data_IF_036699391010
#
_entry.id   IF_036699391010
#
_cell.length_a   1.000
_cell.length_b   1.000
_cell.length_c   1.000
_cell.angle_alpha   90.00
_cell.angle_beta   90.00
_cell.angle_gamma   90.00
#
_symmetry.space_group_name_H-M   'P 1'
#
loop_
_entity.id
_entity.type
_entity.pdbx_description
1 polymer ?
#
# COMPACT_ATOMS: atom_id res chain seq x y z
N UNK A 1 -23.24 34.39 -78.14
CA UNK A 1 -23.61 33.84 -76.81
C UNK A 1 -23.03 32.79 -75.75
N UNK A 2 -22.03 32.93 -75.33
CA UNK A 2 -21.27 32.23 -74.54
C UNK A 2 -21.88 32.06 -72.92
N UNK A 3 -22.37 31.35 -72.58
CA UNK A 3 -22.98 31.16 -71.25
C UNK A 3 -21.76 30.91 -70.52
N UNK A 4 -21.18 31.44 -69.09
CA UNK A 4 -20.13 31.44 -68.44
C UNK A 4 -21.27 30.75 -67.12
N UNK A 5 -20.90 29.31 -66.53
CA UNK A 5 -21.09 29.14 -65.21
C UNK A 5 -20.26 29.07 -64.49
N UNK A 6 -20.60 29.78 -63.38
CA UNK A 6 -19.74 29.88 -62.28
C UNK A 6 -20.37 28.86 -61.34
N UNK A 7 -19.49 27.94 -60.95
CA UNK A 7 -19.23 27.20 -59.74
C UNK A 7 -18.89 27.36 -58.51
N UNK A 8 -19.91 27.46 -57.60
CA UNK A 8 -19.30 28.11 -56.01
C UNK A 8 -19.10 26.63 -55.61
N UNK A 9 -17.51 26.91 -55.03
CA UNK A 9 -17.44 25.60 -54.27
C UNK A 9 -17.58 26.62 -52.69
N UNK A 10 -18.47 25.35 -51.75
CA UNK A 10 -18.76 25.94 -50.29
C UNK A 10 -17.97 24.56 -49.75
N UNK A 11 -17.00 25.63 -48.90
CA UNK A 11 -16.47 25.02 -48.44
C UNK A 11 -16.71 24.84 -46.95
N UNK A 12 -17.16 23.66 -46.24
CA UNK A 12 -18.11 23.50 -45.18
C UNK A 12 -16.79 22.94 -44.07
N UNK A 13 -16.28 24.12 -43.25
CA UNK A 13 -15.75 23.49 -41.84
C UNK A 13 -16.57 22.96 -41.14
N UNK A 14 -15.68 21.58 -41.02
CA UNK A 14 -15.66 21.04 -40.11
C UNK A 14 -14.89 21.53 -38.86
N UNK A 15 -15.82 22.43 -37.43
CA UNK A 15 -15.29 22.25 -36.58
C UNK A 15 -15.44 20.91 -35.72
N UNK A 16 -14.53 20.72 -35.55
CA UNK A 16 -13.85 19.19 -34.71
C UNK A 16 -14.16 20.03 -32.84
N UNK A 17 -15.49 19.61 -32.30
CA UNK A 17 -15.53 19.87 -30.98
C UNK A 17 -14.17 19.45 -30.61
N UNK A 18 -13.09 19.46 -30.05
CA UNK A 18 -12.22 19.09 -29.31
C UNK A 18 -12.59 18.91 -27.39
N UNK A 19 -13.43 17.75 -27.28
CA UNK A 19 -13.56 17.58 -25.83
C UNK A 19 -12.63 17.41 -25.25
N UNK A 20 -12.04 18.55 -24.40
CA UNK A 20 -10.51 18.06 -23.77
C UNK A 20 -11.56 17.60 -22.25
N UNK A 21 -11.11 16.20 -22.37
CA UNK A 21 -11.45 15.62 -20.61
C UNK A 21 -10.73 16.35 -20.58
N UNK A 22 -10.88 16.58 -19.13
CA UNK A 22 -10.54 17.64 -17.96
C UNK A 22 -9.81 16.54 -16.91
N UNK A 23 -8.70 16.05 -16.97
CA UNK A 23 -8.14 15.04 -16.45
C UNK A 23 -9.14 15.44 -14.46
N UNK A 24 -9.14 14.55 -13.66
CA UNK A 24 -9.79 14.45 -12.81
C UNK A 24 -8.21 14.93 -11.57
N UNK A 25 -8.48 16.33 -10.89
CA UNK A 25 -7.88 16.55 -9.79
C UNK A 25 -7.83 15.79 -8.60
N UNK A 26 -6.50 14.63 -8.58
CA UNK A 26 -6.30 14.64 -6.87
C UNK A 26 -6.24 15.14 -6.17
N UNK A 27 -6.88 15.31 -5.03
CA UNK A 27 -7.05 15.98 -3.89
C UNK A 27 -6.66 15.91 -2.47
N UNK A 28 -6.76 14.65 -2.15
CA UNK A 28 -5.87 13.86 -1.51
C UNK A 28 -5.03 12.75 -1.65
N UNK A 29 -4.25 12.49 -0.97
CA UNK A 29 -3.16 11.13 -0.85
C UNK A 29 -4.00 10.30 0.06
N UNK A 30 -3.51 8.92 -0.04
CA UNK A 30 -3.91 8.07 0.66
C UNK A 30 -3.93 8.48 2.06
N UNK A 31 -2.37 8.74 1.97
CA UNK A 31 -2.02 9.03 3.63
C UNK A 31 -2.65 10.51 4.34
N UNK A 32 -3.13 11.33 3.66
CA UNK A 32 -4.29 12.18 3.96
C UNK A 32 -5.27 11.97 4.55
N UNK A 33 -6.06 10.75 3.47
CA UNK A 33 -7.40 10.13 4.07
C UNK A 33 -7.20 9.24 5.07
N UNK A 34 -6.07 8.52 5.53
CA UNK A 34 -5.90 7.80 6.18
C UNK A 34 -5.82 8.57 8.07
N UNK A 35 -5.00 9.61 7.73
CA UNK A 35 -5.38 10.64 8.80
C UNK A 35 -3.96 10.00 9.70
N UNK A 36 -3.43 9.50 9.76
CA UNK A 36 -2.13 8.37 10.69
C UNK A 36 -2.77 9.08 12.09
N UNK A 37 -3.87 8.33 12.25
CA UNK A 37 -5.08 8.19 13.34
C UNK A 37 -6.16 7.03 13.11
N UNK A 38 -6.73 6.55 14.26
CA UNK A 38 -7.35 5.67 14.25
C UNK A 38 -8.58 5.84 13.17
N UNK A 39 -9.06 6.74 12.88
CA UNK A 39 -9.89 7.44 12.13
C UNK A 39 -9.77 8.61 11.59
N UNK A 40 -10.09 8.83 10.13
CA UNK A 40 -10.18 9.41 8.98
C UNK A 40 -10.36 10.87 9.58
N UNK A 41 -9.37 11.91 9.38
CA UNK A 41 -9.83 13.24 9.54
C UNK A 41 -10.94 13.71 8.66
N UNK A 42 -11.39 12.81 7.30
CA UNK A 42 -12.32 13.75 5.76
C UNK A 42 -13.38 12.48 6.22
N UNK A 43 -13.91 12.02 7.66
CA UNK A 43 -15.35 11.20 7.09
C UNK A 43 -16.38 12.09 6.95
N UNK A 44 -16.94 11.55 5.96
CA UNK A 44 -18.33 12.26 5.22
C UNK A 44 -17.88 13.03 4.19
N UNK A 45 -16.45 13.07 4.17
CA UNK A 45 -16.05 14.20 2.79
C UNK A 45 -15.65 13.19 1.52
N UNK A 46 -16.14 14.06 0.31
CA UNK A 46 -15.70 13.53 -0.97
C UNK A 46 -14.10 13.90 -1.60
N UNK A 47 -13.79 13.04 -1.46
CA UNK A 47 -12.43 13.21 -2.18
C UNK A 47 -11.78 12.29 -3.13
N UNK A 48 -10.89 12.96 -4.17
CA UNK A 48 -9.95 12.60 -5.34
C UNK A 48 -8.77 11.69 -4.51
N UNK A 49 -8.71 10.66 -5.19
CA UNK A 49 -7.37 9.92 -5.01
C UNK A 49 -7.01 9.24 -5.98
N UNK A 50 -5.90 8.89 -6.06
CA UNK A 50 -5.52 7.52 -6.90
C UNK A 50 -4.30 6.65 -5.73
N UNK A 51 -4.11 5.59 -6.95
CA UNK A 51 -3.46 4.18 -6.20
C UNK A 51 -3.31 3.11 -7.43
N UNK A 52 -2.32 2.07 -6.82
CA UNK A 52 -2.35 0.86 -8.09
C UNK A 52 -3.28 0.08 -6.95
N UNK A 53 -4.14 -0.60 -7.67
CA UNK A 53 -4.72 -1.68 -7.27
C UNK A 53 -3.47 -2.95 -6.56
N UNK A 54 -3.67 -3.39 -5.14
CA UNK A 54 -2.82 -4.50 -5.00
C UNK A 54 -3.73 -5.55 -4.63
N UNK A 55 -4.91 -5.76 -4.71
CA UNK A 55 -5.68 -6.77 -4.44
C UNK A 55 -7.07 -6.48 -4.74
N UNK A 56 -7.76 -7.20 -5.45
CA UNK A 56 -9.04 -7.44 -5.93
C UNK A 56 -9.91 -8.53 -5.65
N UNK A 57 -11.27 -8.46 -6.04
CA UNK A 57 -12.45 -9.54 -5.59
C UNK A 57 -12.14 -9.52 -4.17
N UNK A 58 -12.23 -9.01 -3.30
CA UNK A 58 -12.76 -9.11 -2.23
C UNK A 58 -14.30 -9.31 -2.08
N UNK A 59 -14.26 -10.47 -1.89
CA UNK A 59 -15.93 -11.39 -1.79
C UNK A 59 -16.03 -11.48 -0.28
N UNK A 60 -17.61 -10.95 -0.12
CA UNK A 60 -18.23 -11.75 0.88
C UNK A 60 -19.41 -12.96 0.70
N UNK A 61 -19.45 -14.12 1.98
CA UNK A 61 -20.20 -15.09 1.43
C UNK A 61 -21.81 -15.11 0.96
N UNK A 62 -22.82 -13.62 1.36
CA UNK A 62 -23.66 -13.68 1.05
C UNK A 62 -23.50 -12.63 0.08
N UNK A 63 -22.58 -11.71 -0.53
CA UNK A 63 -22.70 -10.14 -1.17
C UNK A 63 -21.75 -10.75 -2.71
N UNK A 64 -21.03 -11.90 -2.83
CA UNK A 64 -20.08 -11.96 -3.70
C UNK A 64 -18.99 -10.90 -3.53
N UNK A 65 -18.54 -10.11 -4.85
CA UNK A 65 -17.65 -9.27 -4.87
C UNK A 65 -18.07 -7.66 -4.20
N UNK A 66 -17.21 -6.82 -3.30
CA UNK A 66 -17.71 -5.98 -2.54
C UNK A 66 -16.23 -5.02 -2.24
N UNK A 67 -15.23 -5.67 -3.03
CA UNK A 67 -14.12 -4.45 -3.11
C UNK A 67 -13.14 -4.89 -3.33
N UNK A 68 -11.85 -3.71 -2.96
CA UNK A 68 -10.71 -3.94 -3.76
C UNK A 68 -9.45 -2.88 -2.81
N UNK A 69 -8.54 -2.92 -2.87
CA UNK A 69 -7.45 -2.34 -2.28
C UNK A 69 -7.09 -1.43 -3.52
N UNK A 70 -6.27 -0.56 -2.94
CA UNK A 70 -5.61 0.44 -3.60
C UNK A 70 -4.37 1.07 -2.59
N UNK A 71 -3.18 1.22 -3.05
CA UNK A 71 -2.00 2.10 -2.49
C UNK A 71 -1.20 2.94 -3.54
N UNK A 72 -1.28 4.04 -2.53
CA UNK A 72 -0.13 5.45 -3.53
C UNK A 72 1.60 5.61 -3.07
N UNK A 73 1.90 4.27 -2.49
CA UNK A 73 3.05 4.76 -2.14
C UNK A 73 3.62 3.32 -1.69
N UNK A 74 4.84 3.39 -0.73
CA UNK A 74 5.41 2.16 -0.30
C UNK A 74 5.62 2.94 1.11
N UNK A 75 5.30 1.98 2.49
CA UNK A 75 5.18 2.17 3.53
C UNK A 75 3.83 2.38 4.19
N UNK A 76 3.51 2.69 5.50
CA UNK A 76 2.37 2.98 6.43
C UNK A 76 1.41 4.06 6.08
N UNK A 77 0.57 3.76 5.94
CA UNK A 77 -0.61 4.74 5.16
C UNK A 77 -0.90 5.10 4.53
N UNK A 78 -0.11 4.07 3.12
CA UNK A 78 -0.34 4.37 2.03
C UNK A 78 -1.46 3.48 1.17
N UNK A 79 -2.46 2.57 2.25
CA UNK A 79 -2.92 1.78 1.62
C UNK A 79 -4.73 2.08 2.13
N UNK A 80 -5.36 2.38 1.08
CA UNK A 80 -7.05 2.32 1.46
C UNK A 80 -8.14 1.03 0.59
N UNK A 81 -8.72 0.87 1.56
CA UNK A 81 -9.97 -0.54 1.61
C UNK A 81 -11.25 0.30 0.15
N UNK A 82 -11.29 -0.07 -0.24
CA UNK A 82 -12.24 0.45 -1.64
C UNK A 82 -13.79 -0.56 -1.70
N UNK A 83 -14.69 -0.03 -0.89
CA UNK A 83 -16.37 -0.71 -1.35
C UNK A 83 -16.27 -0.40 -1.90
N UNK A 84 -16.51 -0.91 -2.81
CA UNK A 84 -17.50 -0.95 -4.41
C UNK A 84 -17.59 -2.30 -5.07
N UNK A 85 -19.00 -2.49 -5.80
CA UNK A 85 -18.81 -3.93 -5.98
C UNK A 85 -19.63 -3.39 -7.77
N UNK A 86 -19.47 -2.31 -8.03
CA UNK A 86 -19.70 -1.89 -9.49
C UNK A 86 -18.35 -2.03 -10.65
N UNK A 87 -17.27 -1.78 -9.85
CA UNK A 87 -16.13 -2.03 -10.50
C UNK A 87 -15.18 -3.05 -10.39
N UNK A 88 -14.37 -3.33 -11.43
CA UNK A 88 -13.73 -4.82 -11.42
C UNK A 88 -12.75 -4.42 -11.84
N UNK A 89 -11.46 -3.55 -10.93
CA UNK A 89 -10.20 -3.03 -11.54
C UNK A 89 -9.09 -4.58 -11.39
N UNK A 90 -8.47 -4.42 -12.41
CA UNK A 90 -7.13 -5.49 -12.44
C UNK A 90 -6.21 -5.36 -11.47
N UNK A 91 -5.41 -5.89 -10.62
CA UNK A 91 -4.08 -5.89 -9.63
C UNK A 91 -3.00 -5.58 -10.91
N UNK A 92 -2.37 -3.93 -10.61
CA UNK A 92 -1.52 -3.36 -10.86
C UNK A 92 -2.02 -2.28 -11.96
N UNK A 93 -3.80 -2.41 -11.94
CA UNK A 93 -4.17 -0.95 -12.49
C UNK A 93 -3.60 0.25 -11.77
N UNK A 94 -3.29 1.19 -12.19
CA UNK A 94 -3.22 2.74 -11.55
C UNK A 94 -4.82 3.17 -12.06
N UNK A 95 -5.41 3.42 -10.58
CA UNK A 95 -6.80 4.42 -10.87
C UNK A 95 -6.76 5.26 -10.37
N UNK A 96 -7.64 6.23 -10.52
CA UNK A 96 -8.30 7.77 -10.12
C UNK A 96 -9.78 7.57 -9.91
N UNK A 97 -9.87 7.36 -8.56
CA UNK A 97 -11.07 7.41 -8.11
C UNK A 97 -11.65 8.59 -7.16
N UNK A 98 -12.97 8.94 -7.35
CA UNK A 98 -14.10 9.88 -6.39
C UNK A 98 -14.50 9.80 -5.66
N UNK A 99 -14.69 9.75 -4.32
CA UNK A 99 -15.40 8.68 -3.56
C UNK A 99 -15.75 9.66 -1.97
N UNK A 100 -16.52 9.17 -1.30
CA UNK A 100 -16.93 9.07 0.11
C UNK A 100 -15.82 8.99 0.91
N UNK A 101 -15.15 9.21 2.00
CA UNK A 101 -14.60 8.22 2.68
C UNK A 101 -15.38 8.21 4.21
N UNK A 102 -15.76 6.82 4.69
CA UNK A 102 -16.34 6.68 5.22
C UNK A 102 -15.64 5.59 6.27
N UNK A 103 -15.77 5.70 7.53
CA UNK A 103 -15.80 4.26 8.86
C UNK A 103 -16.92 3.74 8.97
N UNK A 104 -16.17 2.40 8.63
CA UNK A 104 -17.17 0.96 9.04
C UNK A 104 -16.75 -0.31 10.17
N UNK A 105 -16.79 0.27 10.91
CA UNK A 105 -16.98 -0.92 11.94
C UNK A 105 -14.61 -0.37 12.37
N UNK A 106 -14.48 0.86 12.15
CA UNK A 106 -13.18 1.25 12.44
C UNK A 106 -12.08 1.19 11.41
N UNK A 107 -13.09 0.78 10.28
CA UNK A 107 -12.20 0.54 8.84
C UNK A 107 -12.30 1.75 8.31
N UNK A 108 -11.06 2.42 7.93
CA UNK A 108 -11.39 3.90 6.92
C UNK A 108 -11.13 3.30 5.74
N UNK A 109 -12.41 3.74 4.94
CA UNK A 109 -12.65 3.42 3.59
C UNK A 109 -13.54 4.10 2.78
N UNK A 110 -13.21 3.97 1.41
CA UNK A 110 -13.47 4.50 0.31
C UNK A 110 -15.05 4.24 -0.07
N UNK A 111 -16.45 5.09 -0.30
CA UNK A 111 -17.43 4.06 -0.57
C UNK A 111 -18.31 5.29 -1.52
N UNK A 112 -19.07 5.17 -2.16
CA UNK A 112 -20.19 6.03 -2.87
C UNK A 112 -19.25 6.31 -4.19
N UNK A 113 -18.65 5.57 -4.87
CA UNK A 113 -17.67 5.87 -6.29
C UNK A 113 -18.45 6.79 -6.89
N UNK A 114 -18.07 8.27 -7.54
CA UNK A 114 -18.80 8.99 -8.33
C UNK A 114 -18.02 8.86 -9.12
N UNK A 115 -16.65 8.76 -9.47
CA UNK A 115 -15.65 8.79 -10.65
C UNK A 115 -14.76 7.56 -10.43
N UNK A 116 -14.55 6.90 -11.58
CA UNK A 116 -13.75 5.49 -11.43
C UNK A 116 -13.17 5.62 -12.98
N UNK A 117 -11.76 5.83 -12.83
CA UNK A 117 -10.90 6.18 -14.28
C UNK A 117 -9.77 4.98 -13.93
N UNK A 118 -9.35 4.23 -15.08
CA UNK A 118 -7.85 3.42 -15.52
C UNK A 118 -7.16 4.05 -15.91
N UNK A 119 -5.88 4.84 -15.61
CA UNK A 119 -4.81 5.90 -16.06
C UNK A 119 -4.25 4.68 -16.58
N UNK A 120 -3.62 3.47 -16.37
CA UNK A 120 -2.59 2.63 -16.72
C UNK A 120 -2.69 1.34 -15.87
N UNK A 121 -2.53 0.26 -16.98
CA UNK A 121 -2.32 -1.10 -16.56
C UNK A 121 -0.80 -1.87 -16.31
N UNK A 122 -0.90 -2.89 -16.01
CA UNK A 122 0.45 -4.05 -15.76
C UNK A 122 1.56 -3.16 -15.22
N UNK A 123 1.15 -1.90 -14.36
CA UNK A 123 2.19 -1.26 -13.22
C UNK A 123 2.42 -2.56 -12.27
N UNK A 124 4.27 -2.14 -11.71
CA UNK A 124 4.39 -2.69 -10.42
C UNK A 124 4.10 -2.37 -8.91
N UNK A 125 3.83 -3.04 -8.64
CA UNK A 125 3.02 -3.29 -7.28
C UNK A 125 3.89 -2.76 -6.18
N UNK A 126 3.89 -1.98 -5.18
CA UNK A 126 4.49 -1.40 -4.26
C UNK A 126 5.28 -2.40 -3.67
N UNK A 127 6.01 -2.33 -3.00
CA UNK A 127 6.96 -3.50 -2.20
C UNK A 127 5.90 -4.08 -1.02
N UNK A 128 5.99 -5.10 -0.88
CA UNK A 128 4.99 -5.98 0.50
C UNK A 128 6.32 -5.59 1.39
N UNK A 129 5.60 -4.89 2.95
CA UNK A 129 6.13 -4.30 3.60
C UNK A 129 6.75 -5.69 4.33
N UNK A 130 7.55 -6.37 4.87
CA UNK A 130 8.28 -7.14 5.67
C UNK A 130 8.00 -6.71 7.28
N UNK A 131 7.19 -7.50 7.65
CA UNK A 131 6.51 -7.36 9.18
C UNK A 131 6.54 -8.29 10.37
N UNK A 132 6.60 -8.56 11.34
CA UNK A 132 6.33 -9.10 12.45
C UNK A 132 4.60 -9.71 12.62
N UNK A 133 4.67 -10.70 13.30
CA UNK A 133 3.44 -11.14 13.45
C UNK A 133 2.30 -9.99 14.30
N UNK A 134 3.04 -9.97 15.12
CA UNK A 134 3.21 -9.41 16.26
C UNK A 134 2.87 -7.60 16.01
N UNK A 135 3.73 -6.81 15.44
CA UNK A 135 3.64 -5.64 14.53
C UNK A 135 2.14 -5.49 14.09
N UNK A 136 1.91 -6.22 12.95
CA UNK A 136 0.87 -5.92 12.34
C UNK A 136 -0.71 -6.41 12.95
N UNK A 137 -0.30 -7.35 14.03
CA UNK A 137 -1.56 -7.68 14.94
C UNK A 137 -2.47 -6.28 15.42
N UNK A 138 -1.28 -5.20 15.64
CA UNK A 138 -1.57 -4.40 16.89
C UNK A 138 -1.26 -2.83 16.00
N UNK A 139 -1.42 -2.69 14.71
CA UNK A 139 -1.10 -1.56 13.77
C UNK A 139 -2.02 -1.01 13.06
N UNK A 140 -2.62 0.08 13.47
CA UNK A 140 -3.70 0.78 12.25
C UNK A 140 -2.52 1.47 10.80
N UNK A 141 -1.70 1.77 11.11
CA UNK A 141 -0.55 1.96 10.16
C UNK A 141 -0.63 1.54 8.82
N UNK A 142 -1.28 -0.22 9.27
CA UNK A 142 -0.81 -1.09 8.19
C UNK A 142 -2.78 -1.28 7.35
N UNK A 143 -3.19 -0.46 7.65
CA UNK A 143 -4.58 -1.12 7.33
C UNK A 143 -4.02 -0.30 5.53
N UNK A 144 -4.91 -1.54 4.96
CA UNK A 144 -5.35 -1.56 3.62
C UNK A 144 -3.89 -1.71 2.70
N UNK A 145 -2.55 -1.66 3.53
CA UNK A 145 -1.35 -1.74 2.96
C UNK A 145 -1.48 -3.34 2.64
N UNK A 146 -0.13 -3.14 1.05
CA UNK A 146 0.50 -5.20 0.96
C UNK A 146 1.45 -4.98 2.19
N UNK A 147 1.20 -6.14 2.67
CA UNK A 147 2.49 -6.75 4.19
C UNK A 147 2.63 -8.25 3.48
N UNK A 148 4.59 -8.67 4.35
CA UNK A 148 4.67 -9.94 4.40
C UNK A 148 4.88 -10.19 5.67
N UNK A 149 4.97 -11.27 5.98
CA UNK A 149 5.12 -12.04 7.28
C UNK A 149 5.87 -13.38 6.72
N UNK A 150 6.87 -13.23 6.75
CA UNK A 150 7.83 -14.34 6.48
C UNK A 150 8.56 -15.26 8.22
N UNK A 151 8.47 -16.91 7.12
CA UNK A 151 8.88 -17.99 8.51
C UNK A 151 7.70 -17.57 9.55
N UNK A 152 6.76 -17.45 9.32
CA UNK A 152 5.89 -17.59 10.71
C UNK A 152 5.00 -19.02 10.38
N UNK A 153 5.20 -20.12 11.71
CA UNK A 153 4.19 -20.81 12.22
C UNK A 153 3.09 -20.98 12.32
N UNK A 154 2.22 -21.33 11.15
CA UNK A 154 0.94 -21.47 11.71
C UNK A 154 0.60 -22.22 13.23
N UNK A 155 -0.10 -21.94 13.95
CA UNK A 155 -0.40 -22.14 15.17
C UNK A 155 -1.57 -22.41 15.21
N UNK A 156 -2.93 -22.37 14.55
CA UNK A 156 -3.88 -22.52 14.44
C UNK A 156 -4.20 -22.42 13.07
N UNK A 157 -4.55 -23.77 12.65
CA UNK A 157 -4.62 -23.87 11.35
C UNK A 157 -6.38 -23.61 10.50
N UNK A 158 -7.22 -24.09 11.63
CA UNK A 158 -8.48 -23.40 11.77
C UNK A 158 -9.47 -22.94 13.32
N UNK A 159 -9.37 -21.08 12.79
CA UNK A 159 -9.53 -20.43 13.80
C UNK A 159 -10.61 -20.00 14.24
N UNK A 160 -12.00 -21.15 12.80
CA UNK A 160 -13.51 -21.00 12.71
C UNK A 160 -13.51 -19.82 11.55
N UNK A 161 -14.10 -19.89 10.30
CA UNK A 161 -14.38 -19.18 9.68
C UNK A 161 -13.85 -19.20 8.54
N UNK A 162 -13.13 -20.20 8.38
CA UNK A 162 -12.04 -20.36 7.38
C UNK A 162 -10.73 -19.39 7.54
N UNK A 163 -10.69 -18.83 9.08
CA UNK A 163 -9.39 -18.18 9.46
C UNK A 163 -8.39 -18.87 10.01
N UNK A 164 -6.94 -18.41 10.19
CA UNK A 164 -6.23 -19.48 10.41
C UNK A 164 -4.91 -18.11 11.61
N UNK A 165 -3.89 -19.00 12.31
CA UNK A 165 -3.35 -18.11 13.47
C UNK A 165 -1.96 -18.51 12.78
N UNK A 166 -1.28 -17.09 12.58
CA UNK A 166 0.22 -17.57 12.71
C UNK A 166 1.04 -16.68 13.38
N UNK A 167 2.57 -17.36 14.23
CA UNK A 167 3.44 -16.84 14.96
C UNK A 167 4.28 -16.41 14.72
N UNK A 168 5.01 -15.57 14.65
CA UNK A 168 6.61 -15.58 14.10
C UNK A 168 7.39 -15.78 15.48
N UNK A 169 7.29 -15.31 16.59
CA UNK A 169 7.39 -15.58 18.04
C UNK A 169 7.18 -14.43 18.69
N UNK A 170 6.72 -13.12 17.22
CA UNK A 170 6.62 -11.82 17.73
C UNK A 170 5.17 -11.51 18.91
N UNK A 171 4.07 -12.19 18.14
CA UNK A 171 2.65 -12.16 18.89
C UNK A 171 1.82 -13.12 17.22
N UNK A 172 0.76 -13.21 17.77
CA UNK A 172 0.28 -13.67 16.92
C UNK A 172 -0.86 -12.88 16.07
N UNK A 173 -1.20 -13.53 14.58
CA UNK A 173 -1.69 -13.08 13.70
C UNK A 173 -2.74 -13.66 12.95
N UNK A 174 -3.91 -13.16 12.40
CA UNK A 174 -4.98 -14.12 11.66
C UNK A 174 -4.55 -13.68 9.80
N UNK A 175 -4.83 -14.79 9.18
CA UNK A 175 -5.78 -14.53 7.74
C UNK A 175 -6.99 -15.00 7.88
N UNK A 176 -7.42 -14.24 6.63
CA UNK A 176 -8.54 -14.20 5.99
C UNK A 176 -9.27 -14.58 5.38
N UNK A 177 -10.17 -15.25 4.65
CA UNK A 177 -10.57 -16.04 3.08
C UNK A 177 -11.52 -15.21 2.49
N UNK A 178 -11.45 -13.86 2.24
CA UNK A 178 -12.03 -12.98 1.55
C UNK A 178 -11.43 -12.68 -0.22
N UNK A 179 -10.54 -13.57 -0.28
CA UNK A 179 -10.04 -13.61 -1.55
C UNK A 179 -9.18 -14.62 -1.84
N UNK A 180 -8.81 -15.31 -0.60
CA UNK A 180 -8.34 -16.90 -0.85
C UNK A 180 -7.99 -17.58 0.35
N UNK A 181 -7.89 -18.82 0.11
CA UNK A 181 -7.94 -20.01 1.35
C UNK A 181 -7.02 -21.05 0.64
N UNK A 182 -6.00 -21.58 0.66
CA UNK A 182 -5.67 -22.68 0.47
C UNK A 182 -6.29 -23.98 0.44
N UNK A 183 -6.64 -24.41 -0.81
CA UNK A 183 -7.31 -25.83 -1.22
C UNK A 183 -7.11 -26.84 0.19
N UNK A 184 -6.22 -27.13 0.21
CA UNK A 184 -5.68 -28.65 1.13
C UNK A 184 -5.55 -28.05 2.72
N UNK A 185 -5.88 -26.80 2.90
CA UNK A 185 -5.80 -25.77 4.31
C UNK A 185 -4.76 -25.48 4.78
N UNK A 186 -4.82 -24.79 6.19
CA UNK A 186 -3.40 -25.16 6.72
C UNK A 186 -2.94 -26.41 7.39
N UNK A 187 -1.47 -26.22 8.12
CA UNK A 187 -0.77 -27.53 9.02
C UNK A 187 -0.20 -26.88 10.00
N UNK A 188 -0.82 -27.18 11.23
CA UNK A 188 -0.50 -26.96 12.11
C UNK A 188 1.13 -27.06 12.49
N UNK A 189 1.81 -26.30 13.18
CA UNK A 189 3.24 -26.26 12.98
C UNK A 189 4.05 -26.10 12.21
N UNK A 190 3.11 -25.59 10.92
CA UNK A 190 4.54 -25.71 9.61
C UNK A 190 4.57 -23.91 9.37
N UNK A 191 5.90 -23.99 8.83
CA UNK A 191 6.21 -22.49 8.73
C UNK A 191 5.82 -22.47 7.18
N UNK A 192 5.26 -21.03 7.60
CA UNK A 192 4.67 -20.42 5.80
C UNK A 192 5.46 -18.98 5.61
N UNK A 193 5.40 -18.06 4.57
CA UNK A 193 5.59 -17.14 4.36
C UNK A 193 4.50 -16.83 3.42
N UNK A 194 3.86 -15.30 4.00
CA UNK A 194 2.51 -14.86 3.47
C UNK A 194 2.50 -13.11 3.09
N UNK A 195 1.64 -13.16 1.73
CA UNK A 195 1.76 -12.23 1.33
C UNK A 195 0.18 -11.51 1.21
N UNK A 196 -0.19 -10.29 1.89
CA UNK A 196 -1.66 -9.83 1.35
C UNK A 196 -1.76 -8.23 2.25
N UNK A 197 -2.97 -7.98 1.77
CA UNK A 197 -3.47 -6.59 2.30
C UNK A 197 -3.78 -6.97 3.77
N UNK A 198 -3.58 -5.60 4.84
CA UNK A 198 -3.98 -5.47 6.05
C UNK A 198 -5.65 -5.05 6.21
N UNK A 199 -6.77 -5.37 6.64
CA UNK A 199 -7.86 -5.68 6.64
C UNK A 199 -8.40 -5.23 8.09
N UNK A 200 -8.69 -4.66 9.34
CA UNK A 200 -9.84 -4.79 10.02
C UNK A 200 -11.09 -5.20 10.11
N UNK A 201 -11.08 -6.06 10.59
CA UNK A 201 -12.34 -6.52 10.50
C UNK A 201 -12.40 -7.73 12.15
N UNK A 202 -14.16 -7.71 13.00
CA UNK A 202 -14.34 -8.22 13.60
C UNK A 202 -13.48 -7.78 14.89
N UNK A 203 -12.67 -6.65 14.93
CA UNK A 203 -11.85 -6.31 16.13
C UNK A 203 -10.77 -6.48 16.11
N UNK A 204 -10.46 -7.08 15.10
CA UNK A 204 -8.83 -7.87 14.67
C UNK A 204 -8.34 -7.39 13.28
N UNK A 205 -7.27 -6.61 13.30
CA UNK A 205 -6.01 -6.87 12.08
C UNK A 205 -6.10 -8.29 11.68
N UNK A 206 -6.38 -8.58 10.03
CA UNK A 206 -6.26 -9.61 9.63
C UNK A 206 -5.20 -9.67 8.41
N UNK A 207 -4.55 -10.62 7.65
CA UNK A 207 -4.14 -10.61 6.73
C UNK A 207 -5.12 -11.16 5.53
N UNK A 208 -5.32 -10.39 4.71
CA UNK A 208 -6.23 -11.18 3.07
C UNK A 208 -5.31 -11.42 2.33
N UNK A 209 -5.23 -12.76 2.07
CA UNK A 209 -4.54 -13.62 1.14
C UNK A 209 -5.17 -13.27 -0.52
N UNK A 210 -4.33 -12.60 -1.44
CA UNK A 210 -5.07 -12.43 -2.59
C UNK A 210 -5.12 -13.49 -3.75
N UNK A 211 -4.54 -14.76 -3.66
CA UNK A 211 -4.35 -15.82 -4.26
C UNK A 211 -2.90 -16.85 -3.93
N UNK A 212 -2.80 -17.99 -4.59
CA UNK A 212 -1.83 -18.93 -4.04
C UNK A 212 -0.23 -18.70 -3.99
N UNK A 213 -0.09 -17.95 -4.87
CA UNK A 213 0.99 -17.41 -5.10
C UNK A 213 1.79 -16.22 -4.28
N UNK A 214 0.64 -16.20 -3.01
CA UNK A 214 1.00 -15.03 -1.66
C UNK A 214 1.64 -15.83 -0.67
N UNK A 215 0.95 -17.26 -0.83
CA UNK A 215 1.75 -18.43 0.22
C UNK A 215 3.16 -19.32 0.24
N UNK A 216 3.74 -19.18 0.97
CA UNK A 216 5.23 -20.13 0.20
C UNK A 216 5.27 -21.07 1.73
N UNK A 217 5.07 -22.16 1.44
CA UNK A 217 5.25 -23.40 2.24
C UNK A 217 6.63 -23.66 3.04
N UNK A 218 6.89 -23.85 3.98
CA UNK A 218 8.15 -24.08 4.83
C UNK A 218 9.43 -22.72 4.63
N UNK A 219 10.48 -23.23 5.89
CA UNK A 219 11.56 -22.29 5.97
C UNK A 219 11.89 -21.28 4.85
N UNK A 220 12.05 -20.07 4.24
CA UNK A 220 12.49 -19.65 3.15
C UNK A 220 13.66 -20.11 3.73
N UNK A 221 14.84 -20.27 3.05
CA UNK A 221 16.41 -20.41 3.59
C UNK A 221 17.00 -19.46 2.78
N UNK A 222 16.44 -18.15 2.68
CA UNK A 222 17.14 -17.67 1.03
C UNK A 222 18.39 -17.04 1.43
N UNK A 223 19.57 -16.76 1.09
CA UNK A 223 20.69 -15.83 0.93
C UNK A 223 19.91 -14.28 0.83
N UNK A 224 18.36 -14.21 1.13
CA UNK A 224 17.89 -13.00 1.53
C UNK A 224 17.30 -13.10 3.31
N UNK A 225 16.93 -14.43 3.60
CA UNK A 225 16.40 -14.59 5.05
C UNK A 225 17.61 -14.68 6.09
N UNK A 226 18.52 -14.38 5.91
CA UNK A 226 19.77 -14.47 6.75
C UNK A 226 20.62 -13.25 6.62
N UNK A 227 20.15 -12.23 5.92
CA UNK A 227 20.46 -10.76 5.94
C UNK A 227 19.69 -10.00 5.21
N UNK A 228 18.14 -9.81 5.32
CA UNK A 228 17.15 -9.26 5.56
C UNK A 228 17.46 -8.70 7.27
N UNK A 229 18.17 -8.14 7.60
CA UNK A 229 18.32 -7.37 8.50
C UNK A 229 17.03 -6.24 8.01
N UNK A 230 15.82 -5.94 8.72
CA UNK A 230 15.24 -5.60 8.45
C UNK A 230 15.20 -4.29 7.32
N UNK A 231 15.07 -4.32 5.84
CA UNK A 231 15.90 -3.38 5.46
C UNK A 231 14.51 -2.14 6.08
N UNK A 232 16.06 -1.19 5.97
CA UNK A 232 15.58 0.09 6.71
C UNK A 232 14.27 0.61 5.48
N UNK A 233 12.59 0.65 5.78
CA UNK A 233 11.79 0.85 4.18
C UNK A 233 12.17 2.98 4.70
N UNK A 234 12.47 3.62 3.54
CA UNK A 234 12.54 5.00 3.78
C UNK A 234 11.27 5.36 2.66
N UNK A 235 10.48 6.07 3.16
CA UNK A 235 9.68 6.66 2.40
C UNK A 235 9.42 8.20 3.03
N UNK A 236 8.86 9.46 1.60
CA UNK A 236 8.96 8.83 0.06
C UNK A 236 10.36 8.35 -0.10
N UNK A 237 10.54 7.67 -1.36
CA UNK A 237 11.95 7.92 -2.01
C UNK A 237 11.32 7.90 -3.68
N UNK A 238 11.82 8.68 -4.43
CA UNK A 238 12.63 10.14 -4.19
C UNK A 238 12.06 10.88 -3.28
N UNK A 239 13.23 11.82 -2.14
CA UNK A 239 12.05 12.49 -1.02
C UNK A 239 12.43 13.96 -1.77
N UNK A 240 11.75 14.99 -1.21
CA UNK A 240 12.03 16.38 -0.88
C UNK A 240 12.24 16.92 0.06
N UNK A 241 11.62 17.40 0.98
CA UNK A 241 11.72 17.78 2.83
C UNK A 241 11.82 16.58 3.81
N UNK A 242 11.18 15.64 3.48
CA UNK A 242 11.15 14.72 5.04
C UNK A 242 11.43 13.26 4.11
N UNK A 243 11.93 12.64 5.33
CA UNK A 243 12.02 11.14 4.86
C UNK A 243 11.25 10.40 6.05
N UNK A 244 10.42 9.21 6.29
CA UNK A 244 9.91 8.62 7.34
C UNK A 244 10.95 7.03 7.39
N UNK A 245 11.38 6.38 8.53
CA UNK A 245 11.38 5.68 8.66
C UNK A 245 10.52 4.41 9.12
N UNK A 246 10.74 3.32 8.25
CA UNK A 246 9.74 2.09 8.84
C UNK A 246 10.07 1.31 10.38
N UNK A 247 11.03 1.64 11.27
CA UNK A 247 11.24 1.61 12.35
C UNK A 247 10.48 2.17 13.27
N UNK A 248 10.31 1.03 14.65
CA UNK A 248 9.33 1.22 15.43
C UNK A 248 9.95 1.16 16.88
N UNK A 249 11.43 1.30 16.46
CA UNK A 249 12.26 1.10 17.78
C UNK A 249 13.19 2.09 17.77
N UNK A 250 13.48 2.86 19.14
CA UNK A 250 14.32 3.84 19.76
C UNK A 250 15.86 3.14 18.95
N UNK A 251 16.54 4.68 18.28
CA UNK A 251 17.65 4.11 17.89
C UNK A 251 18.56 5.69 17.24
N UNK A 252 19.41 5.33 16.91
CA UNK A 252 20.95 6.24 16.43
C UNK A 252 20.80 6.34 14.62
N UNK A 253 20.31 7.06 14.20
CA UNK A 253 20.00 7.22 13.06
C UNK A 253 21.54 8.38 12.34
N UNK A 254 22.32 7.81 11.27
CA UNK A 254 23.28 8.54 10.56
C UNK A 254 22.60 8.64 9.46
N UNK A 255 22.73 10.14 8.37
CA UNK A 255 22.56 10.26 6.89
C UNK A 255 23.85 10.59 6.56
N UNK A 256 24.50 9.82 5.93
CA UNK A 256 25.98 9.65 4.87
C UNK A 256 25.22 9.98 3.34
N UNK A 257 26.36 10.47 3.10
CA UNK A 257 26.72 11.12 1.34
C UNK A 257 27.29 10.68 0.61
N UNK A 258 27.26 10.75 -0.39
CA UNK A 258 28.16 9.96 -1.48
C UNK A 258 29.48 10.08 -1.53
N UNK A 259 30.32 10.85 -0.66
CA UNK A 259 31.36 11.01 -0.22
C UNK A 259 31.73 9.90 1.00
N UNK A 260 30.68 9.42 1.83
CA UNK A 260 30.91 9.09 2.82
C UNK A 260 30.98 9.94 4.32
N UNK A 261 30.81 11.07 3.59
CA UNK A 261 30.44 12.07 5.03
C UNK A 261 29.25 11.96 5.58
N UNK A 262 29.14 11.59 7.36
CA UNK A 262 27.90 11.94 7.82
C UNK A 262 27.29 13.38 7.59
N UNK A 263 26.09 13.89 7.07
CA UNK A 263 25.39 14.95 6.95
C UNK A 263 24.28 15.34 8.11
N UNK A 264 23.68 14.15 8.67
CA UNK A 264 22.87 14.82 9.54
C UNK A 264 23.36 13.23 10.50
N UNK A 265 22.92 13.62 11.79
CA UNK A 265 23.34 12.18 13.27
C UNK A 265 22.20 12.56 14.25
N UNK A 266 21.47 11.92 14.40
CA UNK A 266 20.25 12.11 15.01
C UNK A 266 19.87 10.70 16.12
N UNK A 267 19.05 11.06 17.56
CA UNK A 267 18.57 9.98 18.02
C UNK A 267 17.31 9.98 18.01
N UNK A 268 16.46 8.71 17.41
CA UNK A 268 15.85 8.55 17.21
C UNK A 268 14.11 7.99 18.56
N UNK A 269 13.17 8.65 18.55
CA UNK A 269 12.36 8.27 19.98
C UNK A 269 11.11 7.80 18.71
N UNK A 270 10.49 6.90 19.55
CA UNK A 270 9.48 6.71 18.72
C UNK A 270 9.28 5.80 17.48
N UNK A 271 7.67 5.82 17.15
CA UNK A 271 7.48 4.66 15.63
C UNK A 271 7.42 5.63 14.85
N UNK A 272 7.68 5.16 13.47
CA UNK A 272 7.68 5.78 12.28
C UNK A 272 8.43 6.88 12.47
N UNK A 273 9.43 7.48 12.47
CA UNK A 273 10.29 8.72 12.81
C UNK A 273 10.29 9.39 11.59
N UNK A 274 9.73 10.70 11.16
CA UNK A 274 10.16 11.78 10.12
C UNK A 274 11.36 12.43 10.52
N UNK A 275 11.90 12.54 9.39
CA UNK A 275 13.37 13.23 9.55
C UNK A 275 13.56 14.23 8.32
N UNK A 276 13.62 15.42 9.44
CA UNK A 276 13.88 16.73 7.96
C UNK A 276 15.01 16.50 7.05
N UNK A 277 15.21 16.51 5.81
CA UNK A 277 16.02 16.42 4.68
C UNK A 277 16.17 17.90 3.71
N UNK A 278 15.25 18.24 4.28
CA UNK A 278 15.08 19.87 3.44
C UNK A 278 16.25 20.59 3.20
N UNK A 279 17.31 20.60 3.97
CA UNK A 279 18.45 21.06 3.37
C UNK A 279 19.83 20.54 3.62
N UNK A 280 19.49 19.33 2.55
CA UNK A 280 20.46 18.32 1.75
C UNK A 280 20.16 18.90 0.47
N UNK A 281 21.65 18.16 0.33
CA UNK A 281 21.27 18.79 -1.26
C UNK A 281 20.69 17.63 -2.23
N UNK A 282 20.15 17.94 -3.39
CA UNK A 282 19.60 16.79 -4.26
C UNK A 282 20.87 15.86 -4.50
N UNK A 283 20.81 14.76 -4.43
CA UNK A 283 21.51 13.71 -4.43
C UNK A 283 20.93 12.11 -3.88
N UNK A 284 21.83 11.03 -3.90
CA UNK A 284 21.62 9.76 -3.02
C UNK A 284 22.45 9.73 -1.51
N UNK A 285 21.56 9.01 -0.75
CA UNK A 285 22.27 9.15 0.52
C UNK A 285 22.15 7.66 0.69
N UNK A 286 22.84 7.32 1.45
CA UNK A 286 23.11 6.60 2.34
C UNK A 286 22.17 6.98 3.53
N UNK A 287 21.41 5.50 4.14
CA UNK A 287 20.80 5.92 6.60
C UNK A 287 21.32 4.67 6.33
N UNK A 288 21.84 5.13 7.78
CA UNK A 288 22.13 4.01 8.79
C UNK A 288 21.27 4.33 10.08
N UNK A 289 20.81 3.04 10.69
CA UNK A 289 19.79 3.34 11.43
C UNK A 289 20.89 2.17 12.26
N UNK A 290 21.11 2.67 14.07
CA UNK A 290 21.20 1.18 14.71
C UNK A 290 20.43 1.59 16.24
N UNK A 291 20.15 -0.03 16.05
CA UNK A 291 19.43 0.40 18.05
C UNK A 291 20.58 -0.86 18.80
N UNK A 292 20.09 -1.62 19.64
CA UNK A 292 20.75 -2.14 20.79
C UNK A 292 21.00 -3.45 20.52
N UNK A 293 20.16 -4.34 18.57
CA UNK A 293 20.04 -5.34 18.48
C UNK A 293 20.59 -5.07 17.43
N UNK A 294 20.34 -4.16 16.15
CA UNK A 294 20.39 -4.40 15.00
C UNK A 294 21.14 -3.09 14.06
N UNK A 295 22.12 -2.96 13.28
CA UNK A 295 22.23 -2.23 12.21
C UNK A 295 21.80 -2.43 10.73
N UNK A 296 20.72 -1.54 10.38
CA UNK A 296 20.17 -1.65 9.35
C UNK A 296 20.57 -0.52 8.57
N UNK A 297 20.76 -0.40 7.09
CA UNK A 297 21.37 0.24 6.45
C UNK A 297 20.07 0.19 5.04
N UNK A 298 20.18 1.28 4.84
CA UNK A 298 19.12 1.81 3.39
C UNK A 298 19.58 3.08 2.58
N UNK A 299 18.71 3.23 1.06
CA UNK A 299 19.26 4.34 0.53
C UNK A 299 17.99 5.30 0.08
N UNK A 300 17.64 6.55 -0.04
CA UNK A 300 16.98 7.64 -0.63
C UNK A 300 17.59 8.65 -1.62
N UNK A 301 16.87 8.91 -2.81
CA UNK A 301 17.64 9.59 -3.60
C UNK A 301 16.44 11.35 -2.82
N UNK A 302 17.60 12.14 -2.84
CA UNK A 302 16.77 13.43 -2.64
C UNK A 302 16.72 14.56 -3.68
N UNK A 303 15.37 15.09 -3.99
CA UNK A 303 15.23 16.09 -4.96
C UNK A 303 15.42 17.49 -4.93
#
# INVERSE_FOLDING_TARGET
>A
MKHIYTIGLALLGCIGIQNTSSAQAITHTIAEIQGELFSSPLIEQVVTTTGIVTANNVTSATSGTIGFFIQDGEGPWSGVYVYDNTQAPEIGDEIIIEAEVAEFYDVTELVNLTYYNVVSSDNTLPAPMVMTTGELSSSEAHEGCLVQIINATCVVPDADYNEAIFDDGSGEIKTNDYMYFPEAGWVADQVYSITGCIHYTFEEYKIEIRNAADVVEGAVNGVGASNMAAELGIFPNPAQDAIRLNSNAPGQLRIIDAAGRTVLNENIQGSYPTIDVSGLANGTYAVEFMNDNNRLVSRFLKH
#
